data_IF_346638595970
#
_entry.id   IF_346638595970
#
_cell.length_a   1.000
_cell.length_b   1.000
_cell.length_c   1.000
_cell.angle_alpha   90.00
_cell.angle_beta   90.00
_cell.angle_gamma   90.00
#
_symmetry.space_group_name_H-M   'P 1'
#
loop_
_entity.id
_entity.type
_entity.pdbx_description
1 polymer ?
#
# COMPACT_ATOMS: atom_id res chain seq x y z
N UNK A 1 31.26 -7.06 10.91
CA UNK A 1 32.18 -6.32 12.09
C UNK A 1 31.49 -7.52 13.23
N UNK A 2 31.96 -7.29 14.44
CA UNK A 2 31.27 -8.12 15.92
C UNK A 2 30.41 -7.62 16.41
N UNK A 3 29.63 -7.89 16.74
CA UNK A 3 28.15 -7.99 17.70
C UNK A 3 28.52 -6.54 19.08
N UNK A 4 30.06 -6.94 19.54
CA UNK A 4 30.61 -6.32 20.51
C UNK A 4 30.33 -4.40 20.10
N UNK A 5 30.85 -4.30 18.66
CA UNK A 5 31.38 -2.83 18.04
C UNK A 5 30.06 -2.32 17.69
N UNK A 6 28.66 -2.70 17.63
CA UNK A 6 27.37 -2.15 16.81
C UNK A 6 27.00 -1.39 18.73
N UNK A 7 26.91 -2.71 19.56
CA UNK A 7 27.05 -2.35 21.11
C UNK A 7 26.98 -1.35 21.54
N UNK A 8 28.88 -1.29 21.24
CA UNK A 8 29.46 0.16 21.73
C UNK A 8 28.75 1.48 20.78
N UNK A 9 28.62 1.49 19.92
CA UNK A 9 28.43 2.11 19.21
C UNK A 9 26.97 2.53 19.83
N UNK A 10 26.09 2.30 19.74
CA UNK A 10 24.62 2.78 20.54
C UNK A 10 25.13 2.72 21.63
N UNK A 11 25.65 2.10 22.20
CA UNK A 11 25.74 2.48 23.99
C UNK A 11 26.77 3.90 24.19
N UNK A 12 27.94 4.40 23.46
CA UNK A 12 28.49 5.33 23.85
C UNK A 12 27.72 6.74 23.00
N UNK A 13 26.58 6.61 21.87
CA UNK A 13 26.29 7.75 21.10
C UNK A 13 25.05 7.88 21.52
N UNK A 14 24.14 8.79 22.64
CA UNK A 14 23.05 8.48 23.36
C UNK A 14 22.04 8.92 21.96
N UNK A 15 22.56 9.71 20.91
CA UNK A 15 22.05 10.41 20.02
C UNK A 15 21.28 9.10 18.79
N UNK A 16 21.97 7.85 18.85
CA UNK A 16 21.53 6.88 17.71
C UNK A 16 21.06 5.73 18.82
N UNK A 17 21.27 5.63 20.47
CA UNK A 17 20.71 4.82 21.24
C UNK A 17 19.51 5.15 21.30
N UNK A 18 18.76 6.90 21.96
CA UNK A 18 17.50 6.95 21.90
C UNK A 18 16.18 6.40 21.22
N UNK A 19 16.77 7.13 19.65
CA UNK A 19 16.17 7.11 18.79
C UNK A 19 15.70 5.44 18.15
N UNK A 20 16.88 4.21 18.21
CA UNK A 20 16.58 3.04 17.63
C UNK A 20 16.07 2.47 18.98
N UNK A 21 16.00 2.69 20.07
CA UNK A 21 15.08 1.66 21.80
C UNK A 21 13.31 2.89 21.04
N UNK A 22 13.33 4.22 20.91
CA UNK A 22 11.75 4.26 20.88
C UNK A 22 11.47 3.89 19.65
N UNK A 23 11.94 3.56 18.58
CA UNK A 23 11.63 2.83 17.17
C UNK A 23 11.41 0.72 17.41
N UNK A 24 12.27 0.54 18.29
CA UNK A 24 11.98 -0.81 18.21
C UNK A 24 11.04 -0.87 19.65
N UNK A 25 10.76 0.02 20.53
CA UNK A 25 10.21 0.02 21.67
C UNK A 25 9.04 0.11 20.91
N UNK A 26 8.71 1.27 20.32
CA UNK A 26 7.32 1.95 19.58
C UNK A 26 6.73 1.03 18.89
N UNK A 27 7.51 -0.08 18.43
CA UNK A 27 6.90 -1.32 17.55
C UNK A 27 6.29 -2.27 18.71
N UNK A 28 7.37 -2.99 19.18
CA UNK A 28 6.94 -4.09 19.50
C UNK A 28 6.76 -4.42 20.90
N UNK A 29 6.84 -3.36 21.46
CA UNK A 29 5.84 -3.08 22.61
C UNK A 29 3.83 -3.23 22.49
N UNK A 30 3.54 -2.36 21.53
CA UNK A 30 2.09 -2.22 21.33
C UNK A 30 1.85 -3.99 21.06
N UNK A 31 2.93 -4.24 19.89
CA UNK A 31 2.11 -5.80 19.36
C UNK A 31 2.50 -6.10 20.45
N UNK A 32 2.88 -6.58 20.96
CA UNK A 32 3.29 -7.84 22.30
C UNK A 32 2.46 -7.68 23.69
N UNK A 33 1.69 -6.11 23.93
CA UNK A 33 0.87 -5.51 24.30
C UNK A 33 -0.60 -6.54 24.11
N UNK A 34 -0.64 -6.31 22.69
CA UNK A 34 -1.93 -7.02 21.92
C UNK A 34 -1.77 -8.46 22.54
N UNK A 35 -0.61 -9.03 21.67
CA UNK A 35 -0.49 -10.45 21.54
C UNK A 35 -0.84 -10.74 23.24
N UNK A 36 -0.21 -9.83 24.15
CA UNK A 36 -0.67 -10.41 26.01
C UNK A 36 -2.34 -10.59 25.89
N UNK A 37 -2.99 -9.41 25.33
CA UNK A 37 -3.94 -9.14 25.86
C UNK A 37 -5.38 -10.16 24.73
N UNK A 38 -4.61 -10.62 24.12
CA UNK A 38 -5.74 -11.71 23.64
C UNK A 38 -5.39 -12.97 24.24
N UNK A 39 -3.96 -13.27 24.20
CA UNK A 39 -4.07 -14.97 25.19
C UNK A 39 -4.32 -14.43 26.35
N UNK A 40 -5.13 -13.68 27.03
CA UNK A 40 -5.82 -13.52 28.68
C UNK A 40 -7.19 -14.76 28.07
N UNK A 41 -7.74 -14.24 27.02
CA UNK A 41 -8.91 -15.38 26.56
C UNK A 41 -8.61 -16.87 26.89
N UNK A 42 -9.61 -17.39 27.42
CA UNK A 42 -9.81 -19.09 27.36
C UNK A 42 -9.46 -19.98 26.01
N UNK A 43 -8.06 -20.80 26.15
CA UNK A 43 -7.58 -21.22 25.03
C UNK A 43 -9.24 -21.76 24.01
N UNK A 44 -10.08 -22.57 24.70
CA UNK A 44 -11.46 -22.95 23.87
C UNK A 44 -12.08 -21.96 23.20
N UNK A 45 -12.52 -20.70 24.08
CA UNK A 45 -12.90 -19.67 23.52
C UNK A 45 -12.30 -18.89 22.37
N UNK A 46 -10.93 -18.73 22.05
CA UNK A 46 -10.18 -18.63 21.26
C UNK A 46 -10.30 -19.55 19.94
N UNK A 47 -9.80 -20.46 20.40
CA UNK A 47 -9.96 -22.04 18.96
C UNK A 47 -11.43 -21.51 18.67
N UNK A 48 -12.75 -21.63 19.52
CA UNK A 48 -14.09 -21.26 18.55
C UNK A 48 -14.31 -20.09 17.41
N UNK A 49 -13.10 -19.02 18.23
CA UNK A 49 -13.27 -17.69 17.17
C UNK A 49 -12.69 -17.94 15.98
N UNK A 50 -11.41 -18.77 15.78
CA UNK A 50 -10.28 -18.69 15.02
C UNK A 50 -11.41 -19.82 13.86
N UNK A 51 -12.34 -20.56 14.48
CA UNK A 51 -13.19 -21.57 13.38
C UNK A 51 -14.72 -21.21 13.17
N UNK A 52 -14.66 -20.23 13.82
CA UNK A 52 -16.34 -19.64 13.34
C UNK A 52 -15.99 -19.16 12.14
N UNK A 53 -17.25 -19.24 11.23
CA UNK A 53 -17.82 -19.35 10.43
C UNK A 53 -17.84 -17.89 9.55
N UNK A 54 -17.81 -16.44 11.02
CA UNK A 54 -17.57 -15.43 10.39
C UNK A 54 -16.50 -15.07 9.96
N UNK A 55 -15.01 -15.57 11.03
CA UNK A 55 -14.07 -15.04 11.32
C UNK A 55 -13.13 -16.31 9.50
N UNK A 56 -13.47 -16.96 9.36
CA UNK A 56 -13.58 -17.76 7.60
C UNK A 56 -13.77 -16.94 6.48
N UNK A 57 -15.34 -16.17 7.12
CA UNK A 57 -15.60 -15.69 5.67
C UNK A 57 -14.63 -14.59 5.43
N UNK A 58 -14.28 -13.70 7.12
CA UNK A 58 -13.81 -12.78 6.55
C UNK A 58 -12.09 -12.80 6.22
N UNK A 59 -11.30 -14.02 6.20
CA UNK A 59 -10.57 -14.29 5.73
C UNK A 59 -10.43 -14.51 4.49
N UNK A 60 -11.55 -15.82 3.85
CA UNK A 60 -12.06 -15.12 2.37
C UNK A 60 -12.21 -14.25 1.93
N UNK A 61 -12.87 -13.09 2.71
CA UNK A 61 -12.92 -12.12 1.79
C UNK A 61 -11.90 -10.73 1.43
N UNK A 62 -10.84 -11.05 2.75
CA UNK A 62 -9.74 -10.14 2.90
C UNK A 62 -8.65 -10.65 2.01
N UNK A 63 -8.31 -11.92 1.24
CA UNK A 63 -7.62 -12.67 1.01
C UNK A 63 -8.07 -12.66 -1.14
N UNK A 64 -9.58 -13.20 -0.51
CA UNK A 64 -10.32 -13.06 -2.41
C UNK A 64 -9.72 -11.47 -2.78
N UNK A 65 -10.35 -10.21 -2.05
CA UNK A 65 -10.33 -8.52 -2.12
C UNK A 65 -8.85 -8.40 -2.06
N UNK A 66 -7.62 -9.14 -1.39
CA UNK A 66 -6.34 -8.43 -2.39
C UNK A 66 -5.54 -9.45 -3.34
N UNK A 67 -6.31 -10.85 -3.41
CA UNK A 67 -5.68 -11.05 -4.76
C UNK A 67 -6.44 -10.67 -5.73
N UNK A 68 -7.55 -10.15 -6.03
CA UNK A 68 -8.68 -9.93 -6.93
C UNK A 68 -7.92 -7.77 -7.21
N UNK A 69 -7.55 -7.31 -6.37
CA UNK A 69 -6.62 -6.27 -6.57
C UNK A 69 -5.48 -6.43 -7.23
N UNK A 70 -5.02 -7.37 -6.64
CA UNK A 70 -3.58 -7.51 -7.57
C UNK A 70 -3.84 -7.88 -9.05
N UNK A 71 -5.26 -8.74 -9.45
CA UNK A 71 -5.35 -9.04 -10.73
C UNK A 71 -5.47 -7.50 -11.56
N UNK A 72 -7.08 -6.81 -10.69
CA UNK A 72 -7.06 -5.75 -11.20
C UNK A 72 -5.83 -4.51 -11.82
N UNK A 73 -4.90 -4.37 -10.42
CA UNK A 73 -4.01 -3.46 -11.07
C UNK A 73 -2.96 -3.70 -11.67
N UNK A 74 -2.51 -5.36 -12.26
CA UNK A 74 -2.19 -6.10 -12.92
C UNK A 74 -2.56 -5.30 -14.66
N UNK A 75 -3.50 -5.52 -14.74
CA UNK A 75 -4.68 -5.76 -15.96
C UNK A 75 -4.37 -4.23 -16.46
N UNK A 76 -4.10 -3.07 -15.40
CA UNK A 76 -3.45 -1.78 -15.40
C UNK A 76 -2.82 -1.59 -16.01
N UNK A 77 -2.00 -1.98 -15.01
CA UNK A 77 -0.14 -1.38 -14.43
C UNK A 77 0.73 -2.12 -16.00
N UNK A 78 0.45 -3.32 -16.06
CA UNK A 78 1.65 -4.05 -17.19
C UNK A 78 1.57 -3.46 -18.81
N UNK A 79 0.17 -3.46 -19.01
CA UNK A 79 0.15 -2.20 -20.43
C UNK A 79 0.42 -1.11 -20.43
N UNK A 80 0.32 -0.53 -19.37
CA UNK A 80 0.60 0.91 -19.07
C UNK A 80 2.41 1.25 -18.79
N UNK A 81 2.79 -0.02 -18.20
CA UNK A 81 4.37 -0.08 -18.21
C UNK A 81 4.74 -0.30 -19.72
N UNK A 82 4.59 -1.04 -20.58
CA UNK A 82 5.16 -1.79 -21.25
C UNK A 82 4.75 -0.51 -22.37
N UNK A 83 3.49 0.03 -22.43
CA UNK A 83 3.16 1.19 -23.72
C UNK A 83 4.43 2.38 -23.53
N UNK A 84 4.33 2.75 -22.11
CA UNK A 84 5.77 3.90 -21.80
C UNK A 84 6.89 3.51 -21.99
N UNK A 85 7.41 2.19 -21.73
CA UNK A 85 8.85 1.98 -22.06
C UNK A 85 9.64 1.05 -23.06
N UNK A 86 8.69 0.24 -23.67
CA UNK A 86 8.62 -0.65 -24.83
C UNK A 86 8.27 -0.03 -26.69
N UNK A 87 7.50 0.74 -25.85
CA UNK A 87 6.77 1.73 -27.50
C UNK A 87 7.16 2.82 -27.74
N UNK A 88 7.30 2.82 -28.78
CA UNK A 88 7.52 4.43 -29.85
C UNK A 88 5.88 5.69 -29.68
N UNK A 89 5.72 5.26 -28.60
CA UNK A 89 4.86 7.01 -28.53
C UNK A 89 5.01 7.74 -28.61
N UNK A 90 4.54 8.80 -28.73
CA UNK A 90 4.99 10.66 -28.48
C UNK A 90 3.96 10.91 -27.33
N UNK A 91 4.51 11.14 -26.63
CA UNK A 91 4.28 12.20 -25.56
C UNK A 91 4.49 11.36 -24.42
N UNK A 92 4.96 9.96 -23.78
CA UNK A 92 5.18 8.68 -23.49
C UNK A 92 5.96 9.63 -21.91
N UNK A 93 6.21 10.75 -21.74
CA UNK A 93 5.94 11.57 -20.60
C UNK A 93 4.92 11.44 -19.66
N UNK A 94 4.14 12.65 -20.78
CA UNK A 94 2.87 12.93 -19.93
C UNK A 94 2.15 11.58 -19.74
N UNK A 95 2.19 10.25 -20.38
CA UNK A 95 1.49 8.90 -20.09
C UNK A 95 2.09 8.70 -19.16
N UNK A 96 3.16 8.64 -18.40
CA UNK A 96 3.94 8.29 -17.24
C UNK A 96 3.17 8.81 -16.14
N UNK A 97 3.23 10.27 -16.17
CA UNK A 97 2.85 11.12 -15.46
C UNK A 97 1.50 10.99 -15.02
N UNK A 98 0.71 10.68 -16.02
CA UNK A 98 -0.74 10.19 -16.08
C UNK A 98 -1.01 9.01 -15.11
N UNK A 99 -0.19 7.84 -15.31
CA UNK A 99 -0.06 6.45 -14.74
C UNK A 99 0.58 6.81 -13.28
N UNK A 100 0.58 8.07 -12.55
CA UNK A 100 1.43 8.20 -11.67
C UNK A 100 -0.02 9.28 -10.80
N UNK A 101 0.02 10.07 -11.04
CA UNK A 101 -1.32 11.06 -10.46
C UNK A 101 -2.09 10.28 -9.56
N UNK A 102 -2.53 8.98 -10.18
CA UNK A 102 -3.82 8.75 -8.89
C UNK A 102 -2.86 7.71 -7.29
N UNK A 103 -1.90 7.99 -7.36
CA UNK A 103 -0.84 8.29 -6.01
C UNK A 103 -1.68 9.50 -5.34
N UNK A 104 -2.21 10.72 -5.81
CA UNK A 104 -2.54 11.60 -4.88
C UNK A 104 -3.71 11.51 -5.20
N UNK A 105 -4.69 10.62 -5.12
CA UNK A 105 -6.09 10.29 -5.18
C UNK A 105 -6.25 9.15 -3.91
N UNK A 106 -6.58 9.59 -2.52
CA UNK A 106 -6.77 8.09 -1.59
C UNK A 106 -7.71 7.02 -2.07
N UNK A 107 -8.13 6.40 -1.65
CA UNK A 107 -8.75 4.80 -1.67
C UNK A 107 -9.82 5.34 -1.61
N UNK A 108 -10.11 5.68 -0.39
CA UNK A 108 -11.61 6.27 0.59
C UNK A 108 -12.02 7.46 -0.62
N UNK A 109 -11.62 8.54 -1.35
CA UNK A 109 -12.34 9.62 -2.14
C UNK A 109 -12.48 8.59 -3.19
N UNK A 110 -11.77 7.96 -4.04
CA UNK A 110 -12.19 7.10 -5.09
C UNK A 110 -13.50 6.55 -4.28
N UNK A 111 -13.50 5.60 -3.24
CA UNK A 111 -14.87 4.94 -3.21
C UNK A 111 -15.97 5.70 -3.24
N UNK A 112 -15.99 6.53 -2.37
CA UNK A 112 -17.45 7.94 -2.21
C UNK A 112 -17.35 8.43 -3.89
N UNK A 113 -16.27 8.78 -4.55
CA UNK A 113 -16.92 9.02 -5.81
C UNK A 113 -17.25 8.17 -6.17
N UNK A 114 -17.09 6.75 -6.55
CA UNK A 114 -18.24 5.67 -7.53
C UNK A 114 -19.07 5.46 -6.55
N UNK A 115 -19.47 5.71 -5.22
CA UNK A 115 -20.81 5.05 -4.71
C UNK A 115 -21.91 6.64 -5.26
N UNK A 116 -21.16 7.76 -5.32
CA UNK A 116 -21.45 9.30 -5.65
C UNK A 116 -22.17 9.14 -7.47
N UNK A 117 -21.49 8.71 -7.93
CA UNK A 117 -21.26 8.71 -9.69
C UNK A 117 -22.37 7.74 -10.26
N UNK A 118 -22.27 6.76 -9.25
CA UNK A 118 -23.42 5.57 -9.59
C UNK A 118 -24.47 5.39 -9.25
N UNK A 119 -25.66 4.30 -9.12
CA UNK A 119 -26.62 4.53 -8.74
C UNK A 119 -27.97 5.27 -9.37
N UNK A 120 -29.01 5.19 -9.34
CA UNK A 120 -30.47 5.65 -9.73
C UNK A 120 -30.09 7.35 -9.87
N UNK A 121 -29.76 7.65 -8.53
CA UNK A 121 -29.48 9.03 -8.06
C UNK A 121 -28.48 9.63 -8.21
N UNK A 122 -27.17 8.76 -8.95
CA UNK A 122 -25.65 9.01 -9.00
C UNK A 122 -25.32 10.17 -9.95
N UNK A 123 -24.67 10.89 -10.12
CA UNK A 123 -24.39 11.82 -10.68
C UNK A 123 -23.81 11.55 -12.71
N UNK A 124 -23.41 10.47 -12.62
CA UNK A 124 -23.96 9.78 -14.52
C UNK A 124 -25.72 9.89 -14.87
N UNK A 125 -26.35 9.31 -13.38
CA UNK A 125 -27.61 9.46 -14.11
C UNK A 125 -28.07 10.84 -14.36
N UNK A 126 -27.98 11.83 -13.20
CA UNK A 126 -28.55 13.36 -13.29
C UNK A 126 -27.82 13.71 -14.15
N UNK A 127 -26.73 13.86 -14.44
CA UNK A 127 -26.22 15.00 -15.95
C UNK A 127 -26.02 14.29 -16.94
N UNK A 128 -26.28 12.76 -17.50
CA UNK A 128 -26.16 12.43 -18.92
C UNK A 128 -27.08 11.39 -18.98
N UNK A 129 -27.72 11.34 -18.04
CA UNK A 129 -29.25 10.00 -17.94
C UNK A 129 -28.82 8.64 -18.14
N UNK A 130 -27.13 8.71 -17.52
CA UNK A 130 -27.01 7.10 -18.07
C UNK A 130 -26.84 6.12 -16.57
N UNK A 131 -27.87 5.44 -16.17
CA UNK A 131 -27.80 4.65 -14.94
C UNK A 131 -27.13 3.89 -15.23
N UNK A 132 -26.19 3.61 -14.40
CA UNK A 132 -24.77 2.32 -13.88
C UNK A 132 -25.59 1.96 -12.44
N UNK A 133 -25.44 0.18 -12.28
CA UNK A 133 -25.74 0.02 -11.11
C UNK A 133 -24.21 0.36 -9.92
N UNK A 134 -25.67 0.88 -8.82
CA UNK A 134 -24.14 1.18 -7.60
C UNK A 134 -23.13 0.54 -7.19
N UNK A 135 -22.00 0.85 -7.58
CA UNK A 135 -21.09 0.09 -7.68
C UNK A 135 -20.30 -0.10 -5.32
N UNK A 136 -20.94 -0.66 -4.85
CA UNK A 136 -20.44 -1.06 -3.43
C UNK A 136 -20.06 -2.53 -3.78
N UNK A 137 -20.03 -3.27 -2.01
CA UNK A 137 -19.70 -4.68 -1.92
C UNK A 137 -18.36 -4.71 -2.23
N UNK A 138 -18.01 -6.17 -2.61
CA UNK A 138 -16.73 -6.60 -3.24
C UNK A 138 -16.41 -5.49 -4.87
N UNK A 139 -17.20 -5.69 -5.69
CA UNK A 139 -16.80 -5.05 -6.67
C UNK A 139 -16.45 -3.75 -6.86
N UNK A 140 -17.17 -2.73 -5.64
CA UNK A 140 -16.65 -0.94 -5.38
C UNK A 140 -15.54 -1.34 -5.38
N UNK A 141 -15.45 -2.26 -4.21
CA UNK A 141 -14.35 -1.89 -3.59
C UNK A 141 -13.16 -2.57 -4.12
N UNK A 142 -12.85 -3.33 -4.92
CA UNK A 142 -11.97 -4.11 -6.33
C UNK A 142 -11.40 -2.80 -7.13
N UNK A 143 -12.46 -2.41 -7.61
CA UNK A 143 -12.15 -0.89 -8.46
C UNK A 143 -11.71 0.04 -8.07
N UNK A 144 -12.17 0.37 -6.79
CA UNK A 144 -11.49 1.41 -6.12
C UNK A 144 -10.07 1.22 -5.81
N UNK A 145 -9.71 0.42 -4.65
CA UNK A 145 -8.35 -0.23 -4.76
C UNK A 145 -7.15 -0.48 -5.83
N UNK A 146 -8.19 -1.23 -6.69
CA UNK A 146 -7.22 -1.42 -8.46
C UNK A 146 -7.14 0.39 -9.09
N UNK A 147 -7.89 1.19 -9.11
CA UNK A 147 -7.53 2.55 -9.47
C UNK A 147 -6.45 3.24 -8.68
N UNK A 148 -6.69 3.26 -7.32
CA UNK A 148 -5.97 3.61 -6.32
C UNK A 148 -4.27 3.18 -6.69
N UNK A 149 -4.31 1.88 -6.44
CA UNK A 149 -3.40 1.47 -6.10
C UNK A 149 -2.31 0.75 -7.15
N UNK A 150 -2.67 0.78 -8.48
CA UNK A 150 -2.13 0.26 -9.70
C UNK A 150 -0.62 0.83 -9.74
N UNK A 151 -0.42 2.30 -9.47
CA UNK A 151 0.58 3.18 -9.86
C UNK A 151 1.92 1.94 -8.91
N UNK A 152 1.50 1.83 -7.89
CA UNK A 152 2.91 1.03 -7.30
C UNK A 152 3.30 -0.08 -7.93
N UNK A 153 2.19 -1.21 -8.70
CA UNK A 153 3.02 -2.17 -9.41
C UNK A 153 3.58 -1.27 -10.84
N UNK A 154 2.54 -0.20 -11.81
CA UNK A 154 3.36 0.73 -12.96
C UNK A 154 5.08 0.75 -12.71
N UNK A 155 5.21 1.55 -11.56
CA UNK A 155 6.13 2.20 -11.25
C UNK A 155 7.31 1.03 -11.27
N UNK A 156 7.01 0.19 -10.65
CA UNK A 156 8.13 -1.06 -10.45
C UNK A 156 8.23 -1.60 -11.94
N UNK A 157 6.98 -1.88 -12.33
CA UNK A 157 7.47 -2.92 -13.76
C UNK A 157 7.96 -2.16 -14.62
N UNK A 158 7.36 -0.39 -14.89
CA UNK A 158 8.17 0.14 -15.60
C UNK A 158 9.95 0.38 -15.48
N UNK A 159 9.86 0.76 -14.12
CA UNK A 159 11.72 0.65 -13.80
C UNK A 159 12.51 -0.41 -14.52
N UNK A 160 11.83 -1.91 -13.71
CA UNK A 160 12.24 -3.28 -14.80
C UNK A 160 12.43 -3.29 -16.21
N UNK A 161 11.19 -2.88 -17.09
CA UNK A 161 11.06 -3.10 -18.55
C UNK A 161 12.45 -2.21 -18.69
N UNK A 162 12.34 -0.83 -17.98
CA UNK A 162 13.69 0.02 -18.81
C UNK A 162 15.27 -0.56 -18.27
N UNK A 163 15.08 -1.57 -17.17
CA UNK A 163 16.64 -2.29 -16.74
C UNK A 163 16.91 -3.72 -17.46
N UNK A 164 15.69 -4.31 -18.40
CA UNK A 164 16.19 -5.05 -18.91
C UNK A 164 16.83 -5.13 -20.32
N UNK A 165 17.92 -6.39 -20.45
CA UNK A 165 19.19 -6.02 -21.58
C UNK A 165 18.34 -6.61 -22.90
N UNK A 166 18.47 -5.71 -24.13
CA UNK A 166 17.55 -5.95 -25.37
C UNK A 166 18.55 -7.19 -26.05
N UNK A 167 19.80 -7.51 -25.54
CA UNK A 167 20.55 -8.32 -26.00
C UNK A 167 19.88 -10.26 -25.81
N UNK A 168 19.75 -10.14 -24.95
CA UNK A 168 18.56 -11.40 -24.42
C UNK A 168 17.28 -11.64 -25.72
N UNK A 169 16.57 -10.66 -25.47
CA UNK A 169 15.56 -10.90 -26.63
C UNK A 169 16.31 -10.54 -28.06
N UNK A 170 17.08 -9.56 -28.41
CA UNK A 170 17.46 -10.11 -29.89
C UNK A 170 18.35 -11.44 -30.17
N UNK A 171 19.03 -12.16 -28.74
CA UNK A 171 19.75 -13.75 -29.17
C UNK A 171 18.70 -14.86 -29.45
N UNK A 172 17.36 -14.20 -28.35
CA UNK A 172 15.94 -15.36 -28.46
C UNK A 172 15.82 -15.29 -30.11
N UNK A 173 15.62 -14.15 -30.69
CA UNK A 173 14.96 -13.69 -31.81
C UNK A 173 15.74 -14.84 -33.31
N UNK A 174 17.15 -14.23 -32.75
CA UNK A 174 18.34 -14.95 -33.83
C UNK A 174 18.03 -16.71 -33.48
N UNK A 175 17.33 -17.48 -32.54
CA UNK A 175 17.24 -18.34 -32.74
C UNK A 175 15.85 -19.05 -33.09
N UNK A 176 14.96 -18.43 -33.46
CA UNK A 176 13.76 -18.83 -34.10
C UNK A 176 12.41 -18.29 -33.23
N UNK A 177 12.85 -18.07 -32.10
CA UNK A 177 12.16 -17.25 -31.38
C UNK A 177 10.87 -16.35 -31.77
N UNK A 178 9.14 -16.73 -31.46
CA UNK A 178 8.43 -15.67 -31.88
C UNK A 178 8.84 -14.57 -31.02
N UNK A 179 8.12 -13.60 -31.12
CA UNK A 179 7.36 -12.27 -30.68
C UNK A 179 7.52 -12.62 -29.35
N UNK A 180 6.30 -13.49 -29.00
CA UNK A 180 5.16 -13.76 -27.58
C UNK A 180 5.88 -15.02 -27.13
N UNK A 181 6.66 -15.70 -27.86
CA UNK A 181 7.29 -16.74 -26.49
C UNK A 181 8.58 -16.09 -26.19
N UNK A 182 9.60 -15.14 -26.57
CA UNK A 182 10.48 -13.97 -26.12
C UNK A 182 9.93 -13.11 -25.20
N UNK A 183 8.53 -12.88 -25.38
CA UNK A 183 7.87 -12.15 -23.91
C UNK A 183 7.56 -12.95 -22.63
N UNK A 184 6.88 -14.41 -23.31
CA UNK A 184 6.33 -15.05 -22.28
C UNK A 184 7.61 -15.98 -21.55
N UNK A 185 9.15 -16.45 -22.14
CA UNK A 185 9.60 -16.80 -21.78
C UNK A 185 10.92 -16.33 -21.25
N UNK A 186 11.08 -14.79 -22.03
CA UNK A 186 12.35 -14.47 -21.40
C UNK A 186 12.24 -12.87 -20.57
N UNK A 187 11.34 -12.09 -21.23
CA UNK A 187 10.82 -10.80 -20.76
C UNK A 187 9.85 -11.11 -18.97
N UNK A 188 8.70 -12.30 -19.33
CA UNK A 188 8.09 -12.14 -18.38
C UNK A 188 8.61 -12.87 -16.86
N UNK A 189 9.50 -13.48 -17.20
CA UNK A 189 10.42 -13.92 -15.81
C UNK A 189 11.18 -12.98 -15.39
N UNK A 190 11.91 -12.21 -16.24
CA UNK A 190 12.65 -10.80 -15.62
C UNK A 190 11.75 -9.76 -15.06
N UNK A 191 10.65 -9.65 -15.47
CA UNK A 191 9.55 -8.79 -14.42
C UNK A 191 9.17 -9.41 -13.33
N UNK A 192 9.43 -10.38 -13.12
CA UNK A 192 9.03 -11.59 -11.57
C UNK A 192 9.23 -10.64 -10.40
N UNK A 193 10.64 -10.77 -10.13
CA UNK A 193 10.96 -9.60 -8.84
C UNK A 193 9.93 -8.03 -8.93
N UNK A 194 10.11 -7.47 -9.99
CA UNK A 194 9.58 -6.13 -10.26
C UNK A 194 8.13 -6.29 -9.42
N UNK A 195 7.54 -7.41 -10.23
CA UNK A 195 6.25 -7.67 -9.82
C UNK A 195 5.83 -8.23 -8.52
N UNK A 196 6.57 -9.40 -8.07
CA UNK A 196 6.66 -9.79 -6.77
C UNK A 196 6.96 -8.47 -5.55
N UNK A 197 7.60 -7.00 -5.45
CA UNK A 197 7.82 -5.88 -4.73
C UNK A 197 6.43 -5.45 -5.24
N UNK A 198 6.26 -5.23 -6.59
CA UNK A 198 5.10 -3.87 -6.91
C UNK A 198 3.63 -4.46 -5.88
N UNK A 199 3.67 -5.94 -6.07
CA UNK A 199 2.64 -6.40 -5.65
C UNK A 199 2.20 -6.97 -4.15
N UNK A 200 3.42 -6.91 -3.17
CA UNK A 200 3.54 -6.89 -2.01
C UNK A 200 3.21 -5.60 -1.35
N UNK A 201 3.60 -4.74 -2.10
CA UNK A 201 2.90 -3.51 -1.55
C UNK A 201 1.82 -3.03 -2.16
N UNK A 202 0.79 -3.40 -2.87
CA UNK A 202 -0.14 -3.40 -3.24
C UNK A 202 -1.22 -4.24 -1.84
N UNK A 203 -0.61 -5.77 -1.70
CA UNK A 203 -1.13 -6.39 -0.82
C UNK A 203 -0.77 -5.80 0.57
N UNK A 204 -0.47 -4.93 1.13
CA UNK A 204 -0.07 -4.62 2.07
C UNK A 204 -1.00 -3.03 2.76
N UNK A 205 -1.16 -2.65 1.11
CA UNK A 205 -1.88 -1.71 1.22
C UNK A 205 -3.44 -2.08 1.37
N UNK A 206 -4.23 -3.40 0.58
CA UNK A 206 -5.33 -3.26 0.44
C UNK A 206 -5.57 -4.19 2.07
N UNK A 207 -4.63 -4.62 2.51
CA UNK A 207 -5.04 -5.67 3.91
C UNK A 207 -5.22 -4.35 5.21
N UNK A 208 -4.47 -3.69 4.80
CA UNK A 208 -4.89 -2.29 5.85
C UNK A 208 -5.52 -1.84 5.55
N UNK A 209 -6.59 -1.45 4.38
CA UNK A 209 -7.10 -0.62 4.20
C UNK A 209 -8.62 -0.70 4.99
N UNK A 210 -8.82 0.35 5.54
CA UNK A 210 -10.56 0.64 5.57
C UNK A 210 -11.19 1.54 5.56
N UNK A 211 -10.70 2.50 4.39
CA UNK A 211 -11.66 3.34 3.95
C UNK A 211 -12.35 2.99 3.07
N UNK A 212 -11.80 2.02 2.55
CA UNK A 212 -12.67 1.91 1.00
C UNK A 212 -13.44 0.77 1.30
N UNK A 213 -13.33 -0.11 2.05
CA UNK A 213 -13.96 -1.56 2.47
C UNK A 213 -14.76 -1.16 3.12
N UNK A 214 -15.03 -0.01 4.49
CA UNK A 214 -15.84 0.42 5.19
C UNK A 214 -17.44 0.84 4.21
N UNK A 215 -17.04 2.19 3.65
CA UNK A 215 -17.44 2.69 2.43
C UNK A 215 -18.45 1.82 1.45
N UNK A 216 -17.48 0.62 0.71
CA UNK A 216 -18.02 -0.06 0.36
C UNK A 216 -19.03 -1.22 1.07
N UNK A 217 -19.15 -1.14 2.42
CA UNK A 217 -19.87 -2.46 3.01
C UNK A 217 -19.42 -3.71 2.94
N UNK A 218 -18.13 -3.99 2.53
CA UNK A 218 -16.91 -5.09 2.29
C UNK A 218 -16.71 -5.70 3.34
N UNK A 219 -16.85 -6.79 4.21
CA UNK A 219 -16.79 -7.19 5.27
C UNK A 219 -15.31 -8.24 5.24
N UNK A 220 -14.07 -7.53 5.11
CA UNK A 220 -12.75 -7.34 5.70
C UNK A 220 -12.31 -8.00 7.07
N UNK A 221 -11.13 -7.93 7.26
CA UNK A 221 -10.97 -8.08 8.99
C UNK A 221 -10.46 -6.68 9.01
N UNK A 222 -9.99 -5.72 8.47
CA UNK A 222 -10.07 -4.32 8.82
C UNK A 222 -11.38 -3.49 9.18
N UNK A 223 -12.22 -4.07 8.20
CA UNK A 223 -13.59 -3.37 8.42
C UNK A 223 -14.21 -4.05 9.70
N UNK A 224 -13.96 -5.28 9.95
CA UNK A 224 -14.81 -6.66 11.04
C UNK A 224 -13.95 -6.10 12.34
N UNK A 225 -12.75 -5.61 12.33
CA UNK A 225 -11.24 -5.03 13.61
C UNK A 225 -12.20 -3.85 14.08
N UNK A 226 -12.36 -2.67 13.40
CA UNK A 226 -12.72 -1.65 13.64
C UNK A 226 -14.14 -1.51 13.83
N UNK A 227 -14.97 -2.25 13.93
CA UNK A 227 -16.64 -2.47 14.07
C UNK A 227 -16.52 -3.61 15.97
N UNK A 228 -15.74 -4.14 16.05
CA UNK A 228 -15.73 -4.82 16.78
C UNK A 228 -15.47 -4.06 18.00
N UNK A 229 -14.33 -3.11 17.94
CA UNK A 229 -13.60 -2.15 18.97
C UNK A 229 -14.24 -1.49 18.93
N UNK A 230 -15.19 -0.31 17.83
CA UNK A 230 -15.86 1.16 17.86
C UNK A 230 -17.25 0.68 18.51
N UNK A 231 -17.80 0.19 17.77
CA UNK A 231 -19.21 -0.20 18.14
C UNK A 231 -19.84 -1.24 18.55
N UNK A 232 -18.71 -2.42 18.94
CA UNK A 232 -19.38 -3.64 19.79
C UNK A 232 -18.34 -4.06 21.05
N UNK A 233 -17.59 -2.92 21.66
CA UNK A 233 -17.04 -2.99 22.87
C UNK A 233 -16.62 -3.70 22.86
N UNK A 234 -15.81 -5.24 22.06
CA UNK A 234 -15.37 -5.97 22.22
C UNK A 234 -14.17 -6.39 21.93
N UNK A 235 -13.13 -5.73 23.09
CA UNK A 235 -11.74 -5.31 23.02
C UNK A 235 -11.07 -7.03 22.83
N UNK A 236 -11.53 -8.48 23.33
CA UNK A 236 -10.86 -9.42 22.79
C UNK A 236 -11.03 -9.94 21.93
N UNK A 237 -12.23 -9.66 20.95
CA UNK A 237 -12.19 -10.56 19.72
C UNK A 237 -11.94 -9.40 18.41
N UNK A 238 -11.91 -8.16 18.62
CA UNK A 238 -10.82 -7.11 17.80
C UNK A 238 -9.65 -7.38 18.19
N UNK A 239 -9.21 -7.82 19.41
CA UNK A 239 -7.93 -7.98 19.51
C UNK A 239 -6.97 -9.42 18.47
N UNK A 240 -8.07 -10.30 18.51
CA UNK A 240 -8.01 -11.40 18.06
C UNK A 240 -8.12 -11.21 16.52
N UNK A 241 -9.12 -10.20 15.85
CA UNK A 241 -9.40 -10.18 14.41
C UNK A 241 -8.10 -8.99 14.16
N UNK A 242 -7.32 -8.59 14.70
CA UNK A 242 -6.15 -7.76 14.54
C UNK A 242 -4.89 -8.79 14.50
N UNK A 243 -4.76 -9.58 15.58
CA UNK A 243 -4.03 -10.78 15.51
C UNK A 243 -4.01 -11.50 14.15
N UNK A 244 -5.12 -12.19 14.05
CA UNK A 244 -4.98 -12.34 12.59
C UNK A 244 -4.61 -11.85 10.97
N UNK A 245 -5.23 -10.44 11.38
CA UNK A 245 -4.55 -9.97 10.21
C UNK A 245 -3.11 -9.74 9.58
N UNK A 246 -2.26 -9.77 11.42
CA UNK A 246 -1.05 -9.56 11.63
C UNK A 246 -0.63 -10.85 11.10
N UNK A 247 -0.70 -12.29 11.24
CA UNK A 247 -0.58 -13.34 10.94
C UNK A 247 -0.65 -13.37 9.53
N UNK A 248 -1.98 -12.63 8.69
CA UNK A 248 -1.82 -13.19 7.50
C UNK A 248 -0.75 -12.14 7.22
N UNK A 249 -0.48 -11.08 7.22
CA UNK A 249 0.58 -10.27 6.45
C UNK A 249 1.95 -11.06 6.74
N UNK A 250 1.96 -11.38 7.90
CA UNK A 250 3.46 -11.62 8.25
C UNK A 250 3.87 -13.10 7.18
N UNK A 251 2.65 -13.90 6.96
CA UNK A 251 2.65 -14.71 5.94
C UNK A 251 3.07 -14.36 4.99
N UNK A 252 2.24 -13.58 4.14
CA UNK A 252 2.79 -12.63 3.01
C UNK A 252 4.01 -12.34 2.48
N UNK A 253 4.57 -11.97 3.85
CA UNK A 253 5.67 -11.12 3.83
C UNK A 253 7.05 -12.44 3.59
N UNK A 254 6.19 -13.26 4.40
CA UNK A 254 7.13 -14.25 4.19
C UNK A 254 7.14 -15.50 3.07
N UNK A 255 6.19 -15.63 2.47
CA UNK A 255 5.94 -16.23 1.07
C UNK A 255 6.73 -14.89 0.13
N UNK A 256 6.70 -13.93 0.10
CA UNK A 256 7.50 -13.04 -0.50
C UNK A 256 8.74 -13.23 -1.13
N UNK A 257 9.24 -13.12 0.46
CA UNK A 257 10.77 -13.31 0.99
C UNK A 257 11.59 -14.52 0.16
N UNK A 258 10.22 -15.55 0.22
CA UNK A 258 10.47 -16.77 -0.64
C UNK A 258 10.76 -17.20 -1.52
N UNK A 259 9.64 -15.89 -2.18
CA UNK A 259 9.27 -16.30 -3.92
C UNK A 259 10.46 -15.23 -4.51
N UNK A 260 11.01 -14.43 -3.84
CA UNK A 260 11.84 -13.70 -4.17
C UNK A 260 13.60 -14.12 -4.24
N UNK A 261 13.55 -15.30 -3.44
CA UNK A 261 14.88 -16.14 -3.10
C UNK A 261 15.35 -16.58 -4.41
N UNK A 262 16.63 -16.18 -5.19
CA UNK A 262 17.40 -16.48 -6.16
C UNK A 262 16.86 -15.94 -7.25
N UNK A 263 16.10 -14.77 -7.67
CA UNK A 263 15.11 -14.21 -8.50
C UNK A 263 16.54 -12.92 -8.97
N UNK A 264 17.24 -12.53 -8.04
CA UNK A 264 18.17 -11.03 -7.84
C UNK A 264 18.76 -12.25 -9.68
N UNK A 265 17.83 -11.05 -11.01
CA UNK A 265 18.96 -11.08 -12.34
C UNK A 265 19.77 -10.21 -11.99
N UNK A 266 21.33 -10.11 -12.05
CA UNK A 266 21.98 -9.62 -12.29
C UNK A 266 22.10 -8.70 -13.42
N UNK A 267 22.54 -8.27 -14.13
CA UNK A 267 22.80 -7.38 -15.45
C UNK A 267 24.09 -8.08 -15.43
N UNK A 268 24.20 -8.96 -16.19
CA UNK A 268 25.63 -9.72 -16.49
C UNK A 268 26.33 -9.10 -17.34
N UNK A 269 27.02 -8.19 -17.20
CA UNK A 269 28.17 -7.52 -18.07
C UNK A 269 28.58 -5.81 -17.73
N UNK A 270 29.68 -5.58 -17.89
CA UNK A 270 30.13 -4.10 -17.54
C UNK A 270 29.68 -3.48 -18.95
N UNK A 271 29.43 -3.49 -19.68
CA UNK A 271 29.04 -2.79 -20.91
C UNK A 271 28.16 -2.02 -20.74
N UNK A 272 28.61 -0.23 -21.81
CA UNK A 272 27.55 0.69 -21.81
C UNK A 272 26.24 -0.40 -22.13
N UNK A 273 24.72 0.53 -21.54
CA UNK A 273 23.18 0.63 -21.51
C UNK A 273 23.33 0.77 -22.81
N UNK A 274 22.67 -0.65 -24.27
CA UNK A 274 22.33 -0.53 -25.68
C UNK A 274 20.54 0.18 -24.64
N UNK A 275 20.34 1.05 -25.83
CA UNK A 275 19.06 1.43 -25.86
C UNK A 275 18.23 0.51 -26.50
N UNK A 276 17.16 0.01 -25.64
CA UNK A 276 15.94 -1.00 -26.15
C UNK A 276 15.49 -0.53 -27.62
N UNK A 277 15.43 -1.75 -28.65
CA UNK A 277 14.89 -1.37 -30.19
C UNK A 277 12.74 -0.97 -29.36
N UNK A 278 12.77 0.20 -30.04
CA UNK A 278 11.11 0.63 -29.72
C UNK A 278 10.31 0.29 -30.75
N UNK A 279 9.19 -0.31 -30.10
CA UNK A 279 8.25 -0.89 -30.30
C UNK A 279 7.50 -0.19 -31.46
N UNK A 280 7.02 0.03 -32.87
CA UNK A 280 6.56 0.88 -33.43
C UNK A 280 4.85 0.36 -33.68
N UNK A 281 3.85 1.13 -33.23
CA UNK A 281 2.74 0.55 -32.81
C UNK A 281 1.75 0.92 -34.43
N UNK A 282 2.26 1.58 -34.87
CA UNK A 282 1.30 2.60 -36.12
C UNK A 282 -0.32 2.56 -35.69
N UNK A 283 -1.47 2.30 -36.46
CA UNK A 283 -2.60 2.46 -36.01
C UNK A 283 -3.07 2.09 -34.75
N UNK A 284 -2.47 0.83 -33.87
CA UNK A 284 -2.55 0.68 -32.76
C UNK A 284 -1.89 1.84 -31.58
N UNK A 285 -0.93 2.99 -32.18
CA UNK A 285 -1.33 3.69 -31.11
C UNK A 285 -2.66 4.11 -30.49
N UNK A 286 -3.38 4.95 -31.42
CA UNK A 286 -4.70 5.02 -30.68
C UNK A 286 -5.61 3.99 -29.71
N UNK A 287 -5.03 2.94 -29.90
CA UNK A 287 -6.02 2.27 -28.66
C UNK A 287 -4.87 2.01 -27.59
N UNK A 288 -3.69 2.16 -27.46
CA UNK A 288 -3.10 2.58 -26.81
C UNK A 288 -2.84 3.78 -25.61
N UNK A 289 -3.47 4.83 -26.70
CA UNK A 289 -4.05 6.53 -26.04
C UNK A 289 -4.91 6.15 -25.02
N UNK A 290 -6.19 5.42 -26.10
CA UNK A 290 -7.34 5.09 -25.63
C UNK A 290 -7.35 4.48 -24.01
N UNK A 291 -6.47 3.49 -23.93
CA UNK A 291 -6.60 2.63 -22.91
C UNK A 291 -5.45 3.56 -21.49
N UNK A 292 -4.53 4.78 -21.92
CA UNK A 292 -4.16 5.27 -20.66
C UNK A 292 -5.36 6.60 -20.58
N UNK A 293 -5.80 6.68 -21.57
CA UNK A 293 -6.74 7.92 -21.44
C UNK A 293 -8.02 7.68 -20.48
N UNK A 294 -8.65 5.95 -21.29
CA UNK A 294 -9.68 5.48 -19.61
C UNK A 294 -9.00 5.46 -18.42
N UNK A 295 -7.94 4.50 -18.40
CA UNK A 295 -6.60 4.77 -17.08
C UNK A 295 -6.92 6.03 -16.55
N UNK A 296 -6.44 7.16 -16.85
CA UNK A 296 -6.10 8.26 -16.25
C UNK A 296 -7.40 9.06 -15.80
N UNK A 297 -8.86 8.81 -16.61
CA UNK A 297 -9.98 9.34 -17.02
C UNK A 297 -10.35 8.76 -15.55
N UNK A 298 -10.58 7.44 -15.04
CA UNK A 298 -11.11 6.70 -14.20
C UNK A 298 -10.80 7.22 -12.76
N UNK A 299 -9.35 7.18 -12.84
CA UNK A 299 -8.56 6.73 -11.75
C UNK A 299 -8.38 8.51 -11.05
N UNK A 300 -8.18 9.44 -12.28
CA UNK A 300 -7.93 11.07 -11.82
C UNK A 300 -8.80 11.61 -12.27
N UNK A 301 -9.57 11.84 -13.81
CA UNK A 301 -10.39 12.84 -14.20
C UNK A 301 -11.68 12.86 -13.21
N UNK A 302 -12.39 11.41 -13.01
CA UNK A 302 -13.56 11.08 -12.63
C UNK A 302 -13.23 11.71 -11.10
N UNK A 303 -12.35 11.39 -9.94
CA UNK A 303 -12.23 11.70 -8.84
C UNK A 303 -12.28 13.46 -9.14
N UNK A 304 -11.39 14.00 -9.75
CA UNK A 304 -11.45 15.29 -9.69
C UNK A 304 -12.88 16.19 -10.24
N UNK A 305 -12.96 15.51 -11.36
CA UNK A 305 -14.27 16.30 -11.98
C UNK A 305 -15.56 16.46 -10.53
N UNK A 306 -15.72 15.10 -10.16
CA UNK A 306 -16.68 14.65 -8.78
C UNK A 306 -16.69 15.77 -7.85
N UNK A 307 -15.28 15.30 -7.61
CA UNK A 307 -14.90 17.00 -6.08
C UNK A 307 -15.39 18.49 -6.58
N UNK A 308 -14.59 18.85 -7.86
CA UNK A 308 -14.87 19.81 -8.53
C UNK A 308 -16.60 20.60 -8.89
N UNK A 309 -16.94 19.37 -9.21
CA UNK A 309 -18.36 19.34 -9.37
C UNK A 309 -19.31 19.78 -7.97
N UNK A 310 -19.23 19.06 -6.66
CA UNK A 310 -19.64 19.05 -5.61
C UNK A 310 -18.97 20.22 -4.56
N UNK A 311 -18.12 21.03 -5.18
CA UNK A 311 -17.20 22.22 -4.14
C UNK A 311 -18.02 23.14 -5.35
N UNK A 312 -18.20 23.50 -6.56
CA UNK A 312 -19.02 24.77 -7.13
C UNK A 312 -20.25 24.35 -6.84
N UNK A 313 -21.04 23.54 -6.74
CA UNK A 313 -22.38 23.02 -5.94
C UNK A 313 -22.81 23.28 -4.57
N UNK A 314 -21.63 23.23 -3.36
CA UNK A 314 -21.44 23.71 -2.04
C UNK A 314 -21.18 25.37 -2.12
N UNK A 315 -20.79 26.05 -3.26
CA UNK A 315 -20.08 27.18 -3.46
C UNK A 315 -21.34 27.68 -3.86
N UNK A 316 -22.45 27.28 -4.59
CA UNK A 316 -23.43 28.23 -4.83
C UNK A 316 -24.48 28.34 -3.66
N UNK A 317 -24.04 27.57 -2.63
CA UNK A 317 -24.90 27.24 -0.93
C UNK A 317 -23.98 28.11 -0.21
N UNK A 318 -23.53 28.86 -0.30
CA UNK A 318 -22.45 29.40 0.65
C UNK A 318 -21.11 28.37 1.19
N UNK A 319 -19.62 28.11 1.23
CA UNK A 319 -18.75 27.35 1.60
C UNK A 319 -18.43 27.60 3.62
N UNK A 320 -18.47 26.15 4.01
CA UNK A 320 -18.28 26.11 5.46
C UNK A 320 -16.51 26.50 5.51
N UNK A 321 -16.60 27.69 5.33
CA UNK A 321 -15.00 28.48 5.33
C UNK A 321 -14.45 27.84 6.60
N UNK A 322 -15.45 28.52 7.76
CA UNK A 322 -14.41 27.74 9.16
C UNK A 322 -14.44 26.16 9.07
N UNK A 323 -15.50 25.40 8.77
CA UNK A 323 -15.09 23.94 9.01
C UNK A 323 -14.36 23.51 7.50
N UNK A 324 -13.68 24.05 6.43
CA UNK A 324 -12.70 24.02 5.79
C UNK A 324 -11.38 24.17 6.50
N UNK A 325 -11.20 24.96 7.41
CA UNK A 325 -9.85 26.06 7.83
C UNK A 325 -9.79 24.99 9.08
N UNK A 326 -10.77 24.54 9.90
CA UNK A 326 -10.79 23.47 11.13
C UNK A 326 -9.68 22.35 10.26
N UNK A 327 -10.88 21.51 9.47
CA UNK A 327 -10.13 20.30 8.91
C UNK A 327 -8.84 20.24 8.00
N UNK A 328 -8.62 21.38 7.44
CA UNK A 328 -6.86 21.51 7.22
C UNK A 328 -6.02 21.75 8.43
N UNK A 329 -6.71 22.62 9.58
CA UNK A 329 -5.66 22.44 10.40
C UNK A 329 -5.20 21.43 11.17
N UNK A 330 -6.53 20.18 11.32
CA UNK A 330 -6.52 19.12 12.15
C UNK A 330 -5.44 18.36 11.25
N UNK A 331 -5.46 18.37 10.03
CA UNK A 331 -5.00 17.23 9.22
C UNK A 331 -3.23 17.63 9.05
N UNK A 332 -2.46 19.17 9.18
CA UNK A 332 -1.73 19.54 9.66
C UNK A 332 -1.03 19.75 10.49
N UNK A 333 -1.66 19.73 11.61
CA UNK A 333 -1.36 19.32 13.45
C UNK A 333 -0.97 18.38 13.74
N UNK A 334 -1.81 17.01 12.89
CA UNK A 334 -1.27 15.82 12.76
C UNK A 334 0.24 15.06 11.83
N UNK A 335 0.06 16.00 11.15
CA UNK A 335 0.51 15.50 9.77
C UNK A 335 2.39 15.68 9.52
N UNK A 336 2.68 17.04 10.12
CA UNK A 336 3.62 17.71 9.88
C UNK A 336 4.35 17.19 11.11
N UNK A 337 4.40 17.23 12.24
CA UNK A 337 5.19 16.70 13.57
C UNK A 337 5.25 14.67 13.20
N UNK A 338 4.46 14.33 12.86
CA UNK A 338 4.80 12.81 12.58
C UNK A 338 5.80 12.66 11.19
N UNK A 339 5.62 13.51 10.46
CA UNK A 339 6.40 13.60 9.41
C UNK A 339 7.90 14.02 9.72
N UNK A 340 8.32 14.75 10.88
CA UNK A 340 9.12 15.66 10.80
C UNK A 340 10.11 14.14 12.02
N UNK A 341 8.71 13.81 13.16
CA UNK A 341 9.87 12.82 13.90
C UNK A 341 9.67 11.46 12.91
N UNK A 342 9.21 11.23 12.24
CA UNK A 342 9.31 10.07 11.73
C UNK A 342 10.76 10.21 10.65
N UNK A 343 10.92 10.94 10.14
CA UNK A 343 12.19 11.57 9.76
C UNK A 343 13.60 11.64 10.38
N UNK A 344 13.37 12.26 11.65
CA UNK A 344 14.17 12.44 12.69
C UNK A 344 14.60 10.79 13.24
N UNK A 345 13.80 10.20 13.49
CA UNK A 345 13.79 8.64 13.92
C UNK A 345 14.26 7.54 13.07
N UNK A 346 14.18 7.99 11.62
CA UNK A 346 14.61 6.99 10.50
C UNK A 346 15.74 7.11 10.20
N UNK A 347 16.77 8.83 10.46
CA UNK A 347 18.16 8.74 10.43
C UNK A 347 18.97 8.27 11.15
N UNK A 348 18.88 7.42 12.60
CA UNK A 348 20.26 6.36 13.11
C UNK A 348 19.91 5.27 12.40
N UNK A 349 18.56 4.65 12.56
CA UNK A 349 18.65 3.42 11.63
C UNK A 349 19.00 3.40 10.58
N UNK A 350 18.77 4.36 9.83
CA UNK A 350 19.80 4.08 8.01
C UNK A 350 20.76 4.47 8.45
N UNK A 351 21.38 5.65 9.11
CA UNK A 351 23.03 5.37 9.25
C UNK A 351 23.63 4.22 10.23
N UNK A 352 23.35 3.49 11.00
CA UNK A 352 23.54 1.71 11.17
C UNK A 352 23.18 1.34 10.18
N UNK A 353 22.46 0.93 9.35
CA UNK A 353 22.36 0.23 8.35
C UNK A 353 23.06 0.44 7.21
N UNK A 354 23.83 1.64 7.05
CA UNK A 354 24.78 1.76 5.93
C UNK A 354 26.01 1.89 6.57
N UNK A 355 26.61 2.38 7.79
CA UNK A 355 27.95 2.77 8.32
C UNK A 355 28.34 1.25 9.03
N UNK A 356 27.45 0.97 9.42
CA UNK A 356 27.62 -0.21 10.45
C UNK A 356 26.88 -1.96 10.24
N UNK A 357 26.75 -2.51 9.06
CA UNK A 357 26.19 -3.37 8.73
C UNK A 357 26.61 -4.53 9.23
N UNK A 358 25.21 -5.07 10.06
CA UNK A 358 25.41 -6.15 11.02
C UNK A 358 23.70 -6.96 10.59
N UNK A 359 23.85 -8.26 11.44
CA UNK A 359 23.02 -9.27 11.66
C UNK A 359 21.80 -8.29 13.08
N UNK A 360 22.50 -7.77 13.89
CA UNK A 360 21.95 -6.46 14.72
C UNK A 360 21.03 -5.70 13.89
N UNK A 361 21.76 -4.63 13.14
CA UNK A 361 21.08 -4.00 12.87
C UNK A 361 20.13 -4.17 11.52
N UNK A 362 20.23 -5.54 10.49
CA UNK A 362 19.64 -6.53 10.18
C UNK A 362 18.03 -6.25 10.59
N UNK A 363 18.07 -6.69 11.94
CA UNK A 363 17.01 -6.97 13.04
C UNK A 363 16.33 -5.48 13.32
N UNK A 364 16.82 -4.43 13.74
CA UNK A 364 16.38 -3.20 13.55
C UNK A 364 15.84 -2.87 12.56
N UNK A 365 16.38 -2.66 11.46
CA UNK A 365 15.83 -2.25 10.08
C UNK A 365 14.46 -2.97 10.00
N UNK A 366 14.61 -4.52 10.45
CA UNK A 366 12.83 -5.26 10.10
C UNK A 366 12.43 -4.64 11.05
N UNK A 367 12.54 -4.46 12.03
CA UNK A 367 11.40 -4.07 12.96
C UNK A 367 11.00 -2.45 12.93
N UNK A 368 11.58 -1.62 12.33
CA UNK A 368 11.32 -0.64 11.92
C UNK A 368 10.44 -0.83 10.35
N UNK A 369 10.81 -1.25 9.98
CA UNK A 369 9.99 -2.23 8.70
C UNK A 369 8.32 -3.15 9.06
N UNK A 370 8.53 -3.92 9.89
CA UNK A 370 7.10 -4.06 10.66
C UNK A 370 6.34 -2.95 10.85
N UNK A 371 6.61 -2.23 11.99
CA UNK A 371 5.64 -0.68 11.55
C UNK A 371 4.95 -0.51 10.64
N UNK A 372 5.46 -0.28 9.75
CA UNK A 372 4.87 -0.71 8.40
C UNK A 372 3.73 -1.36 7.76
N UNK A 373 4.26 -2.63 8.07
CA UNK A 373 4.08 -3.92 7.26
C UNK A 373 3.21 -4.20 8.15
N UNK A 374 3.17 -3.49 9.66
CA UNK A 374 1.69 -4.04 9.94
C UNK A 374 0.59 -3.18 9.39
N UNK A 375 -1.12 -3.75 9.51
CA UNK A 375 -2.23 -3.01 8.88
C UNK A 375 -2.53 -1.80 9.46
N UNK A 376 -2.81 -0.66 9.26
CA UNK A 376 -2.61 0.61 10.28
C UNK A 376 -3.45 0.31 11.64
N UNK A 377 -4.73 -0.21 11.18
CA UNK A 377 -5.89 -0.80 12.01
C UNK A 377 -5.39 -1.32 13.49
N UNK A 378 -4.97 -2.94 12.76
CA UNK A 378 -4.10 -3.70 13.70
C UNK A 378 -3.05 -2.54 14.97
N UNK A 379 -2.36 -1.69 14.41
CA UNK A 379 -1.00 -1.04 14.74
C UNK A 379 -1.37 0.12 15.74
N UNK A 380 -3.03 0.78 15.21
CA UNK A 380 -3.45 1.42 15.93
C UNK A 380 -4.21 0.32 17.20
N UNK A 381 -4.77 -0.37 17.24
CA UNK A 381 -5.84 -1.01 18.01
C UNK A 381 -4.30 -1.59 19.02
N UNK A 382 -3.54 -2.04 18.80
CA UNK A 382 -2.39 -2.57 19.73
C UNK A 382 -1.65 -1.11 20.32
N UNK A 383 -1.38 0.18 19.81
CA UNK A 383 -1.03 1.49 20.96
C UNK A 383 -2.19 2.16 21.57
N UNK A 384 -3.73 1.80 21.16
CA UNK A 384 -4.60 1.91 21.91
C UNK A 384 -4.45 0.76 23.14
N UNK A 385 -4.99 -0.15 22.98
CA UNK A 385 -4.75 -1.24 23.91
C UNK A 385 -4.10 -1.12 24.81
N UNK A 386 -2.45 -0.58 24.17
CA UNK A 386 -1.39 -0.47 25.66
C UNK A 386 -1.72 0.58 26.38
N UNK A 387 -1.97 2.16 25.74
CA UNK A 387 -1.89 3.30 26.16
C UNK A 387 -2.92 3.42 27.18
N UNK A 388 -4.01 2.77 27.03
CA UNK A 388 -5.39 2.73 28.11
C UNK A 388 -4.72 1.65 29.18
N UNK A 389 -3.74 0.53 29.23
CA UNK A 389 -3.76 -0.32 30.24
C UNK A 389 -1.83 0.42 31.06
N UNK A 390 -1.33 0.96 30.22
CA UNK A 390 0.22 1.40 30.65
C UNK A 390 0.56 2.75 30.82
N UNK A 391 0.01 3.60 30.16
CA UNK A 391 0.10 5.41 29.92
C UNK A 391 -1.28 5.64 29.82
N UNK A 392 -2.83 6.01 30.27
CA UNK A 392 -3.60 6.16 30.59
C UNK A 392 -3.87 7.58 30.10
N UNK A 393 -2.83 8.48 30.12
CA UNK A 393 -2.67 9.74 29.65
C UNK A 393 -2.26 10.13 28.64
N UNK A 394 -1.76 9.57 28.08
CA UNK A 394 -1.46 9.43 26.26
C UNK A 394 -2.98 8.99 25.69
N UNK A 395 -3.43 8.42 26.03
CA UNK A 395 -4.69 8.05 25.07
C UNK A 395 -5.49 9.66 25.04
N UNK A 396 -6.17 9.14 23.76
CA UNK A 396 -7.01 10.64 22.88
C UNK A 396 -5.88 11.72 23.54
N UNK A 397 -4.96 11.99 22.69
CA UNK A 397 -3.56 12.66 22.63
C UNK A 397 -3.72 12.98 20.99
N UNK A 398 -2.96 14.08 20.81
CA UNK A 398 -2.69 14.45 19.12
C UNK A 398 -0.87 14.19 19.59
N UNK A 399 -0.36 14.09 20.79
CA UNK A 399 0.72 13.45 20.86
C UNK A 399 0.62 11.62 21.06
N UNK A 400 0.13 11.33 21.01
CA UNK A 400 0.23 9.42 20.76
C UNK A 400 -0.43 9.31 19.05
N UNK A 401 -1.21 10.11 18.62
CA UNK A 401 -1.35 9.87 17.34
C UNK A 401 -0.19 10.52 16.05
N UNK A 402 0.31 11.50 16.51
CA UNK A 402 1.90 11.82 16.25
C UNK A 402 3.00 10.91 16.10
N UNK A 403 2.99 10.35 17.47
CA UNK A 403 3.70 8.88 17.84
C UNK A 403 3.67 7.67 16.97
N UNK A 404 2.12 7.24 16.55
CA UNK A 404 1.43 6.14 15.67
C UNK A 404 1.88 6.53 14.73
N UNK A 405 1.59 7.20 13.96
CA UNK A 405 1.80 7.85 12.69
C UNK A 405 3.82 8.00 12.24
N UNK A 406 4.17 8.34 13.13
CA UNK A 406 6.05 8.60 12.93
C UNK A 406 6.25 6.44 13.06
N UNK A 407 6.14 6.19 13.90
CA UNK A 407 6.66 4.97 13.88
C UNK A 407 6.12 3.65 12.47
N UNK A 408 4.68 4.20 11.90
CA UNK A 408 4.16 3.51 11.10
C UNK A 408 4.57 3.69 10.05
N UNK A 409 4.88 5.23 9.60
CA UNK A 409 5.47 5.06 8.60
C UNK A 409 6.97 5.67 8.25
N UNK A 410 7.52 5.74 9.14
CA UNK A 410 8.72 5.94 9.14
C UNK A 410 9.92 5.02 8.28
N UNK A 411 9.38 3.77 8.05
CA UNK A 411 10.05 2.66 6.90
C UNK A 411 10.07 3.24 5.46
N UNK A 412 8.94 4.44 5.35
CA UNK A 412 9.35 4.64 4.25
C UNK A 412 10.15 6.15 3.82
N UNK A 413 10.71 6.49 4.50
CA UNK A 413 11.58 7.37 5.02
C UNK A 413 13.20 6.74 5.44
N UNK A 414 13.76 5.51 5.34
CA UNK A 414 14.91 4.76 5.70
C UNK A 414 15.07 3.95 4.09
#
# INVERSE_FOLDING_TARGET
MRFSQVLEVIRSRWYVAIPVAVVVGGVLIPLAYLLLRALQADPQTLWDLVVRGRTLRLLGNTVGLAVGVLAGTSVLAVPLAWLTTRTALPGRRVLTLLGVLPLAVPGYVMAYVLLATTGEYGTLAQTLGLTVPRLGGYTGALIALSLSTFPYLFLNLRTAFLGLDPALEESARALGYSRWQVFVQIVLPQLRPAFLAGGLLITLHVLGDFGVVSLMRYDTFSYALYIQYAASYDRIYAACLALMLLALTGAILVLEARLLKGLLFHRTGSGTARPSTLHRLGGWRWAGYAFALVVAGLSVLLPAGTVGYWMADTAASGLPWSGLGAALWDSVSASVPAAVLAALLSLPVAYLGVRHPSDWTRGIERIAYLGYATPPLAFALALVVFSLGTVPFAYQTLALLVAAYALHFMAEAV
#
